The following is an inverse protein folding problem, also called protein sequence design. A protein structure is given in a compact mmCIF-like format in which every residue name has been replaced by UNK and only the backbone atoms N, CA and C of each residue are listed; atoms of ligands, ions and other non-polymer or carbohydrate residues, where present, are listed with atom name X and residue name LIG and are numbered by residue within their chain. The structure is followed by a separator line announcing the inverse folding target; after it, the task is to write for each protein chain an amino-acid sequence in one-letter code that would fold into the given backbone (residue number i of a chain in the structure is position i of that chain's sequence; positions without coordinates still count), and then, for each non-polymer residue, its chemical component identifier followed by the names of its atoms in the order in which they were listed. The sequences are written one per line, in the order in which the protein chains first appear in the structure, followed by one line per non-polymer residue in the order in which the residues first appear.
data_IF_061319019140
#
_entry.id   IF_061319019140
#
_cell.length_a   1.000
_cell.length_b   1.000
_cell.length_c   1.000
_cell.angle_alpha   90.00
_cell.angle_beta   90.00
_cell.angle_gamma   90.00
#
_symmetry.space_group_name_H-M   'P 1'
#
loop_
_entity.id
_entity.type
_entity.pdbx_description
1 polymer ?
#
# COMPACT_ATOMS: atom_id res chain seq x y z
N UNK A 1 50.24 50.23 -44.60
CA UNK A 1 48.89 50.46 -44.95
C UNK A 1 48.43 48.71 -44.89
N UNK A 2 48.01 48.28 -43.64
CA UNK A 2 47.25 47.18 -44.07
C UNK A 2 46.33 47.06 -43.03
N UNK A 3 44.77 47.20 -42.96
CA UNK A 3 43.81 47.34 -42.53
C UNK A 3 43.34 46.63 -41.51
N UNK A 4 43.23 46.95 -40.32
CA UNK A 4 42.82 46.25 -38.86
C UNK A 4 41.09 45.81 -39.45
N UNK A 5 40.77 44.48 -38.78
CA UNK A 5 39.47 43.91 -38.83
C UNK A 5 39.20 43.15 -37.51
N UNK A 6 38.17 43.86 -36.77
CA UNK A 6 37.95 43.26 -35.31
C UNK A 6 37.20 42.19 -35.29
N UNK A 7 37.58 41.19 -33.91
CA UNK A 7 37.62 40.25 -33.91
C UNK A 7 35.72 39.93 -32.99
N UNK A 8 35.39 39.69 -33.79
CA UNK A 8 33.28 39.33 -33.23
C UNK A 8 33.45 38.38 -31.97
N UNK A 9 33.02 38.80 -30.49
CA UNK A 9 32.76 38.49 -29.22
C UNK A 9 31.28 37.60 -30.04
N UNK A 10 31.05 36.41 -29.50
CA UNK A 10 29.99 36.59 -29.54
C UNK A 10 29.60 36.31 -28.19
N UNK A 11 28.30 36.93 -27.45
CA UNK A 11 27.80 36.91 -26.40
C UNK A 11 27.15 36.13 -26.36
N UNK A 12 26.64 34.94 -25.08
CA UNK A 12 25.44 34.36 -25.62
C UNK A 12 25.64 33.42 -23.94
N UNK A 13 26.37 34.24 -23.05
CA UNK A 13 26.77 32.99 -21.75
C UNK A 13 26.03 33.62 -20.66
N UNK A 14 24.72 35.19 -20.57
CA UNK A 14 24.16 36.00 -19.98
C UNK A 14 22.94 35.06 -19.45
N UNK A 15 22.10 34.34 -20.83
CA UNK A 15 21.06 34.11 -20.46
C UNK A 15 20.20 32.70 -19.53
N UNK A 16 21.80 31.57 -19.23
CA UNK A 16 21.64 30.54 -18.71
C UNK A 16 21.47 30.68 -16.69
N UNK A 17 22.39 32.01 -16.47
CA UNK A 17 22.16 32.21 -15.23
C UNK A 17 21.02 33.40 -14.56
N UNK A 18 20.11 33.62 -15.33
CA UNK A 18 19.02 34.37 -14.62
C UNK A 18 17.86 33.69 -14.90
N UNK A 19 17.46 32.69 -15.67
CA UNK A 19 17.17 31.73 -15.29
C UNK A 19 16.62 31.02 -13.86
N UNK A 20 18.01 30.85 -13.54
CA UNK A 20 17.93 30.18 -12.22
C UNK A 20 17.32 31.33 -10.79
N UNK A 21 17.79 32.61 -11.03
CA UNK A 21 17.05 33.30 -10.29
C UNK A 21 15.43 34.18 -10.40
N UNK A 22 14.80 33.60 -11.24
CA UNK A 22 13.80 34.42 -11.66
C UNK A 22 12.22 32.99 -11.23
N UNK A 23 12.37 32.51 -9.90
CA UNK A 23 11.56 31.98 -8.93
C UNK A 23 10.77 30.55 -10.19
N UNK A 24 11.56 29.91 -10.59
CA UNK A 24 11.61 28.57 -11.24
C UNK A 24 10.38 27.45 -10.41
N UNK A 25 9.17 27.72 -10.17
CA UNK A 25 8.60 26.86 -9.28
C UNK A 25 9.30 25.63 -9.03
N UNK A 26 9.82 25.24 -8.30
CA UNK A 26 10.03 23.63 -7.88
C UNK A 26 8.86 23.40 -7.62
N UNK A 27 8.51 22.11 -8.89
CA UNK A 27 7.99 21.27 -8.51
C UNK A 27 8.83 20.23 -8.22
N UNK A 28 8.69 19.93 -7.06
CA UNK A 28 9.42 19.34 -6.05
C UNK A 28 9.62 18.09 -6.56
N UNK A 29 10.98 18.35 -6.87
CA UNK A 29 11.21 16.43 -6.94
C UNK A 29 10.54 15.42 -6.29
N UNK A 30 9.43 14.53 -7.20
CA UNK A 30 8.62 14.02 -5.86
C UNK A 30 9.45 13.18 -4.75
N UNK A 31 9.07 12.98 -3.58
CA UNK A 31 9.84 12.82 -2.51
C UNK A 31 10.16 11.71 -2.92
N UNK A 32 11.44 11.60 -2.47
CA UNK A 32 12.49 10.14 -3.03
C UNK A 32 11.63 9.24 -1.56
N UNK A 33 11.12 9.11 -0.72
CA UNK A 33 11.02 8.65 0.09
C UNK A 33 8.87 8.79 0.53
N UNK A 34 8.87 7.46 1.04
CA UNK A 34 7.17 7.23 1.43
C UNK A 34 6.92 8.45 2.12
N UNK A 35 5.98 9.03 2.56
CA UNK A 35 5.25 9.99 3.74
C UNK A 35 5.01 9.29 4.72
N UNK A 36 5.47 9.81 6.26
CA UNK A 36 5.51 9.05 7.93
C UNK A 36 3.78 8.43 7.51
N UNK A 37 2.85 8.96 7.24
CA UNK A 37 1.79 8.91 7.40
C UNK A 37 1.39 7.32 6.09
N UNK A 38 1.81 7.07 4.83
CA UNK A 38 1.88 6.22 4.01
C UNK A 38 2.13 4.70 5.24
N UNK A 39 3.60 4.78 5.67
CA UNK A 39 3.64 4.51 6.15
C UNK A 39 3.10 3.27 7.65
N UNK A 40 2.77 4.40 8.29
CA UNK A 40 2.26 4.28 9.74
C UNK A 40 0.68 3.49 9.52
N UNK A 41 0.10 3.68 8.38
CA UNK A 41 -1.38 3.31 7.51
C UNK A 41 -0.83 2.54 7.26
N UNK A 42 0.36 1.81 6.50
CA UNK A 42 0.44 0.00 5.80
C UNK A 42 0.69 -0.82 7.20
N UNK A 43 1.69 -0.55 8.26
CA UNK A 43 1.84 -1.15 9.21
C UNK A 43 0.57 -1.17 9.98
N UNK A 44 -0.12 -0.24 10.22
CA UNK A 44 -1.54 -0.56 11.20
C UNK A 44 -2.16 -1.42 10.07
N UNK A 45 -2.55 -1.39 8.92
CA UNK A 45 -3.25 -2.34 8.33
C UNK A 45 -3.08 -3.79 8.21
N UNK A 46 -1.30 -3.89 8.39
CA UNK A 46 -1.07 -5.65 8.34
C UNK A 46 -1.13 -5.52 10.12
N UNK A 47 -1.14 -4.65 10.76
CA UNK A 47 -1.77 -5.41 12.31
C UNK A 47 -2.96 -5.63 12.52
N UNK A 48 -4.17 -4.86 11.54
CA UNK A 48 -5.73 -5.17 12.05
C UNK A 48 -5.57 -6.58 11.18
N UNK A 49 -5.28 -6.75 9.75
CA UNK A 49 -5.21 -7.91 9.41
C UNK A 49 -5.00 -9.42 10.04
N UNK A 50 -3.77 -8.88 10.69
CA UNK A 50 -3.31 -10.19 11.87
C UNK A 50 -4.56 -10.20 13.19
N UNK A 51 -5.32 -8.98 13.38
CA UNK A 51 -6.36 -9.33 14.36
C UNK A 51 -7.78 -10.00 13.73
N UNK A 52 -7.78 -9.74 12.34
CA UNK A 52 -9.04 -10.35 11.59
C UNK A 52 -9.08 -11.78 11.91
N UNK A 53 -7.65 -12.55 11.35
CA UNK A 53 -7.21 -14.12 11.87
C UNK A 53 -7.86 -14.83 12.82
N UNK A 54 -8.00 -14.37 13.99
CA UNK A 54 -8.45 -15.12 15.39
C UNK A 54 -9.90 -14.82 15.41
N UNK A 55 -10.58 -13.23 15.20
CA UNK A 55 -12.08 -13.13 14.85
C UNK A 55 -13.12 -13.57 13.88
N UNK A 56 -12.15 -13.60 12.52
CA UNK A 56 -12.84 -14.63 11.86
C UNK A 56 -13.30 -15.62 12.16
N UNK A 57 -12.97 -16.75 13.11
CA UNK A 57 -13.78 -18.03 13.49
C UNK A 57 -14.78 -17.34 14.75
N UNK A 58 -14.96 -15.79 15.33
CA UNK A 58 -15.84 -15.65 16.08
C UNK A 58 -17.44 -15.28 15.30
N UNK A 59 -16.91 -15.37 13.93
CA UNK A 59 -18.53 -14.76 13.44
C UNK A 59 -18.93 -16.36 12.72
N UNK A 60 -18.14 -17.51 12.23
CA UNK A 60 -18.73 -18.26 12.64
C UNK A 60 -19.46 -19.21 13.65
N UNK A 61 -18.44 -19.23 14.47
CA UNK A 61 -19.42 -19.22 15.83
C UNK A 61 -20.53 -18.67 15.95
N UNK A 62 -20.45 -17.63 16.08
CA UNK A 62 -22.36 -16.48 15.78
C UNK A 62 -23.19 -16.94 15.52
N UNK A 63 -22.76 -17.18 14.12
CA UNK A 63 -23.82 -17.41 12.91
C UNK A 63 -24.48 -19.26 13.09
N UNK A 64 -23.25 -20.10 13.37
CA UNK A 64 -23.71 -21.84 13.75
C UNK A 64 -24.90 -21.62 14.87
N UNK A 65 -24.82 -20.82 16.02
CA UNK A 65 -25.71 -20.58 17.06
C UNK A 65 -27.01 -20.69 16.67
N UNK A 66 -27.77 -21.52 16.19
CA UNK A 66 -29.26 -21.65 15.58
C UNK A 66 -29.88 -22.78 16.93
N UNK A 67 -31.45 -22.06 16.57
CA UNK A 67 -32.07 -23.20 17.35
C UNK A 67 -32.16 -23.16 19.13
N UNK A 68 -30.94 -23.18 19.35
CA UNK A 68 -31.27 -22.76 21.43
C UNK A 68 -30.09 -22.65 21.84
N UNK A 69 -29.33 -22.18 21.37
CA UNK A 69 -27.68 -21.92 21.81
C UNK A 69 -27.73 -20.28 21.80
N UNK A 70 -27.63 -19.50 22.67
CA UNK A 70 -26.78 -18.37 22.81
C UNK A 70 -25.65 -18.29 22.54
N UNK A 71 -24.94 -17.38 22.05
CA UNK A 71 -23.79 -16.67 21.28
C UNK A 71 -22.62 -16.33 22.61
N UNK A 72 -21.38 -16.76 22.88
CA UNK A 72 -21.02 -16.30 24.04
C UNK A 72 -20.81 -14.63 24.12
N UNK A 73 -20.82 -14.21 25.20
CA UNK A 73 -20.40 -12.47 25.30
C UNK A 73 -19.17 -12.31 24.52
N UNK A 74 -18.17 -13.54 24.69
CA UNK A 74 -17.19 -13.08 23.79
C UNK A 74 -17.05 -12.72 22.62
N UNK A 75 -17.67 -13.81 21.98
CA UNK A 75 -17.43 -14.49 20.34
C UNK A 75 -18.66 -13.29 20.03
N UNK A 76 -19.61 -12.21 20.40
CA UNK A 76 -20.15 -11.11 20.12
C UNK A 76 -19.24 -10.08 19.90
N UNK A 77 -18.45 -9.99 20.90
CA UNK A 77 -17.31 -8.70 20.83
C UNK A 77 -16.31 -8.88 20.02
N UNK A 78 -15.61 -10.38 19.45
CA UNK A 78 -14.78 -10.86 18.46
C UNK A 78 -15.74 -10.54 16.94
N UNK A 79 -17.06 -10.75 17.26
CA UNK A 79 -17.87 -10.15 15.96
C UNK A 79 -17.61 -8.82 15.82
N UNK A 80 -17.48 -7.93 16.52
CA UNK A 80 -17.72 -6.79 16.40
C UNK A 80 -16.09 -6.12 16.10
N UNK A 81 -15.14 -6.91 16.74
CA UNK A 81 -13.79 -6.62 16.33
C UNK A 81 -13.79 -6.59 15.17
N UNK A 82 -14.03 -8.21 14.69
CA UNK A 82 -14.11 -8.47 13.00
C UNK A 82 -14.89 -7.04 12.01
N UNK A 83 -16.04 -6.92 12.53
CA UNK A 83 -16.94 -5.87 11.61
C UNK A 83 -16.10 -4.76 11.43
N UNK A 84 -16.32 -4.10 12.69
CA UNK A 84 -15.24 -2.55 12.81
C UNK A 84 -13.87 -2.48 12.16
N UNK A 85 -12.94 -3.54 12.58
CA UNK A 85 -11.45 -3.40 12.52
C UNK A 85 -11.65 -3.88 10.67
N UNK A 86 -12.88 -4.04 9.95
CA UNK A 86 -12.46 -4.58 8.40
C UNK A 86 -13.22 -3.42 7.71
N UNK A 87 -14.35 -2.44 8.27
CA UNK A 87 -14.32 -0.97 8.19
C UNK A 87 -13.03 -0.15 8.32
N UNK A 88 -12.82 -0.38 9.25
CA UNK A 88 -11.21 0.27 9.19
C UNK A 88 -9.80 0.51 8.35
N UNK A 89 -9.77 -1.16 8.07
CA UNK A 89 -8.82 -1.56 6.79
C UNK A 89 -9.16 -1.13 5.32
N UNK A 90 -10.88 -0.86 5.05
CA UNK A 90 -11.42 -0.96 3.86
C UNK A 90 -10.86 0.97 3.91
N UNK A 91 -11.08 2.09 5.21
CA UNK A 91 -11.18 3.09 5.18
C UNK A 91 -9.41 3.52 5.10
N UNK A 92 -8.17 2.54 5.31
CA UNK A 92 -7.11 2.62 5.52
C UNK A 92 -6.66 2.79 4.26
N UNK A 93 -7.15 1.45 3.33
CA UNK A 93 -6.56 0.83 2.48
C UNK A 93 -6.92 2.47 1.00
N UNK A 94 -8.18 2.70 1.18
CA UNK A 94 -8.65 3.81 0.35
C UNK A 94 -7.66 5.01 0.92
N UNK A 95 -7.15 5.63 1.40
CA UNK A 95 -6.62 6.73 2.12
C UNK A 95 -5.02 6.33 1.62
N UNK A 96 -4.45 5.09 1.31
CA UNK A 96 -3.10 4.40 1.02
C UNK A 96 -3.71 4.59 -0.09
N UNK A 97 -4.21 4.30 -1.17
CA UNK A 97 -4.84 4.41 -2.41
C UNK A 97 -4.71 5.71 -3.03
N UNK A 98 -5.10 6.71 -2.31
CA UNK A 98 -5.61 7.94 -3.05
C UNK A 98 -4.11 8.77 -2.44
N UNK A 99 -3.07 8.22 -1.32
CA UNK A 99 -1.88 9.07 -1.36
C UNK A 99 -1.60 7.99 -2.57
N UNK A 100 -1.31 7.04 -2.70
CA UNK A 100 -0.56 6.50 -4.07
C UNK A 100 -0.71 7.29 -5.40
N UNK A 101 -2.16 7.87 -5.36
CA UNK A 101 -2.34 8.04 -6.78
C UNK A 101 -2.14 9.96 -6.94
N UNK A 102 -2.42 10.07 -5.69
CA UNK A 102 -2.01 11.90 -5.66
C UNK A 102 -0.10 12.06 -5.44
N UNK A 103 0.36 11.17 -4.93
CA UNK A 103 2.11 11.91 -4.79
C UNK A 103 2.81 10.91 -5.49
N UNK A 104 2.23 9.54 -6.05
CA UNK A 104 3.18 9.10 -7.24
C UNK A 104 3.43 7.16 -5.98
N UNK A 105 4.35 6.70 -6.50
CA UNK A 105 5.57 5.65 -5.92
C UNK A 105 6.84 6.45 -6.07
N UNK A 106 7.28 5.72 -4.81
CA UNK A 106 9.40 5.98 -5.08
C UNK A 106 9.98 5.19 -6.27
N UNK A 107 11.05 5.49 -6.67
CA UNK A 107 12.01 4.90 -7.85
C UNK A 107 11.70 3.72 -7.09
N UNK A 108 12.23 2.54 -7.93
CA UNK A 108 12.25 1.32 -7.88
C UNK A 108 13.36 0.93 -6.97
N UNK A 109 13.87 0.18 -6.68
CA UNK A 109 14.86 -0.48 -6.05
C UNK A 109 16.24 -0.34 -6.92
N UNK A 110 17.15 -0.21 -6.71
CA UNK A 110 18.71 -0.09 -7.30
C UNK A 110 18.72 -1.43 -7.75
N UNK A 111 19.18 -1.48 -9.20
CA UNK A 111 19.20 -3.23 -9.67
C UNK A 111 17.97 -3.77 -10.04
N UNK A 112 16.69 -3.72 -9.64
CA UNK A 112 15.30 -3.90 -9.80
C UNK A 112 15.20 -4.33 -11.40
N UNK A 113 14.63 -5.70 -11.89
CA UNK A 113 14.80 -6.26 -13.19
C UNK A 113 13.35 -6.09 -13.52
N UNK A 114 12.78 -6.32 -14.71
CA UNK A 114 11.41 -5.18 -15.75
C UNK A 114 10.69 -6.57 -14.66
N UNK A 115 10.79 -7.87 -14.65
CA UNK A 115 9.88 -8.78 -14.11
C UNK A 115 9.52 -8.55 -12.83
N UNK A 116 11.10 -8.34 -12.01
CA UNK A 116 10.37 -7.63 -10.52
C UNK A 116 9.29 -6.91 -10.26
N UNK A 117 9.73 -5.92 -11.24
CA UNK A 117 8.76 -4.56 -10.87
C UNK A 117 7.25 -4.74 -11.70
N UNK A 118 7.47 -5.72 -12.41
CA UNK A 118 5.95 -6.26 -12.71
C UNK A 118 5.45 -7.69 -11.62
N UNK A 119 5.66 -8.20 -11.46
CA UNK A 119 5.90 -8.99 -10.19
C UNK A 119 4.81 -8.23 -8.95
N UNK A 120 5.76 -7.29 -8.49
CA UNK A 120 5.70 -6.26 -7.17
C UNK A 120 4.10 -5.79 -8.03
N UNK A 121 4.42 -5.50 -9.20
CA UNK A 121 2.90 -4.52 -9.51
C UNK A 121 1.79 -5.32 -9.19
N UNK A 122 2.38 -6.96 -9.86
CA UNK A 122 0.84 -7.49 -10.00
C UNK A 122 0.17 -7.64 -8.34
N UNK A 123 1.20 -7.97 -7.66
CA UNK A 123 1.03 -8.16 -6.14
C UNK A 123 0.16 -7.09 -5.01
N UNK A 124 0.45 -5.97 -5.33
CA UNK A 124 -0.16 -4.88 -4.91
C UNK A 124 -1.10 -4.92 -5.56
N UNK A 125 -1.63 -4.69 -6.73
CA UNK A 125 -2.98 -4.70 -7.07
C UNK A 125 -3.75 -5.85 -6.83
N UNK A 126 -3.34 -6.69 -6.70
CA UNK A 126 -4.10 -7.84 -5.82
C UNK A 126 -4.62 -7.86 -5.03
N UNK A 127 -3.39 -7.32 -3.73
CA UNK A 127 -3.66 -7.09 -2.14
C UNK A 127 -4.89 -5.69 -2.48
N UNK A 128 -4.85 -4.70 -3.18
CA UNK A 128 -5.64 -3.88 -3.04
C UNK A 128 -6.86 -4.58 -3.27
N UNK A 129 -6.92 -5.00 -4.40
CA UNK A 129 -8.25 -5.67 -5.36
C UNK A 129 -9.03 -6.66 -3.77
N UNK A 130 -7.92 -7.30 -3.23
CA UNK A 130 -8.72 -8.37 -2.50
C UNK A 130 -9.18 -7.74 -0.84
N UNK A 131 -7.99 -6.64 -0.62
CA UNK A 131 -8.49 -5.71 0.59
C UNK A 131 -9.72 -4.94 0.59
N UNK A 132 -10.01 -4.40 -0.54
CA UNK A 132 -11.24 -3.48 -0.58
C UNK A 132 -12.12 -4.36 -1.13
N UNK A 133 -12.48 -5.72 -1.38
CA UNK A 133 -13.41 -6.59 -2.01
C UNK A 133 -13.88 -7.69 -0.41
N UNK A 134 -12.94 -7.60 0.48
CA UNK A 134 -13.36 -8.27 1.48
C UNK A 134 -14.35 -7.30 2.10
N UNK A 135 -14.18 -6.25 2.71
CA UNK A 135 -14.95 -5.79 3.66
C UNK A 135 -16.23 -5.57 2.62
N UNK A 136 -16.53 -5.45 1.27
CA UNK A 136 -17.36 -5.25 0.83
C UNK A 136 -18.53 -6.69 0.91
N UNK A 137 -17.52 -7.87 0.58
CA UNK A 137 -18.68 -8.82 0.23
C UNK A 137 -19.16 -9.20 1.87
N UNK A 138 -18.12 -8.86 3.13
CA UNK A 138 -18.50 -9.21 4.36
C UNK A 138 -19.97 -8.80 5.02
N UNK A 139 -19.95 -6.96 4.47
CA UNK A 139 -21.04 -6.67 4.86
C UNK A 139 -22.54 -7.26 4.27
N UNK A 140 -22.35 -7.19 2.75
CA UNK A 140 -23.04 -7.73 1.80
C UNK A 140 -23.91 -8.89 3.01
N UNK A 141 -22.45 -10.09 3.38
CA UNK A 141 -22.94 -11.12 3.55
C UNK A 141 -23.80 -11.18 4.81
N UNK A 142 -23.41 -10.05 5.66
CA UNK A 142 -24.08 -9.95 7.05
C UNK A 142 -25.77 -9.41 6.93
N UNK A 143 -25.68 -8.24 5.91
CA UNK A 143 -27.11 -7.58 5.91
C UNK A 143 -27.77 -7.46 4.79
N UNK A 144 -27.05 -8.51 3.52
CA UNK A 144 -28.27 -8.21 2.37
C UNK A 144 -28.14 -10.15 2.36
N UNK A 145 -27.49 -10.85 1.98
CA UNK A 145 -27.58 -12.15 1.50
C UNK A 145 -26.31 -13.08 2.31
N UNK A 146 -26.39 -13.86 3.19
CA UNK A 146 -25.35 -15.01 3.44
C UNK A 146 -25.00 -16.02 2.58
N UNK A 147 -25.86 -16.33 1.20
CA UNK A 147 -25.51 -16.85 0.52
C UNK A 147 -23.86 -16.47 -0.39
N UNK A 148 -23.28 -15.61 -0.34
CA UNK A 148 -21.94 -14.61 -0.43
C UNK A 148 -20.95 -15.12 0.46
N UNK A 149 -21.48 -15.48 1.52
CA UNK A 149 -20.59 -15.89 2.99
C UNK A 149 -19.40 -16.63 2.35
N UNK A 150 -19.40 -18.48 1.28
CA UNK A 150 -17.95 -18.45 0.81
C UNK A 150 -17.62 -17.95 0.01
N UNK A 151 -17.75 -16.73 -0.27
CA UNK A 151 -17.19 -15.89 -1.65
C UNK A 151 -15.99 -14.95 -0.32
N UNK A 152 -16.76 -14.76 0.51
CA UNK A 152 -16.19 -13.98 1.43
C UNK A 152 -15.13 -14.75 2.25
N UNK A 153 -14.95 -16.02 2.44
CA UNK A 153 -14.24 -16.63 3.41
C UNK A 153 -12.84 -17.07 2.22
N UNK A 154 -13.55 -17.39 1.05
CA UNK A 154 -12.42 -17.65 -0.12
C UNK A 154 -11.51 -16.48 -0.28
N UNK A 155 -11.84 -15.54 -0.72
CA UNK A 155 -11.05 -13.99 -0.78
C UNK A 155 -10.22 -13.71 1.05
N UNK A 156 -10.87 -14.26 2.15
CA UNK A 156 -9.73 -14.30 3.00
C UNK A 156 -8.54 -15.07 3.47
N UNK A 157 -8.55 -16.53 3.04
CA UNK A 157 -7.66 -17.36 2.30
C UNK A 157 -6.85 -17.05 1.43
N UNK A 158 -7.56 -16.65 0.17
CA UNK A 158 -6.57 -16.12 -0.80
C UNK A 158 -5.79 -14.77 -0.02
N UNK A 159 -5.98 -13.83 0.88
CA UNK A 159 -5.63 -12.67 1.08
C UNK A 159 -4.28 -13.30 2.26
N UNK A 160 -4.98 -13.67 3.07
CA UNK A 160 -3.63 -14.81 3.57
C UNK A 160 -2.30 -15.49 3.06
N UNK A 161 -2.19 -16.14 2.00
CA UNK A 161 -1.80 -17.02 1.03
C UNK A 161 -0.82 -15.22 0.11
N UNK A 162 -1.42 -14.06 -0.39
CA UNK A 162 -0.84 -13.11 -0.50
C UNK A 162 -0.03 -11.88 -0.30
N UNK A 163 -0.50 -11.75 1.43
CA UNK A 163 0.20 -11.18 2.04
C UNK A 163 1.39 -12.70 2.76
N UNK A 164 1.11 -13.43 2.95
CA UNK A 164 2.33 -14.35 3.33
C UNK A 164 3.45 -14.15 2.03
N UNK A 165 2.83 -14.43 1.23
CA UNK A 165 3.98 -14.13 -0.47
C UNK A 165 4.62 -12.81 -0.62
N UNK A 166 3.92 -11.82 0.05
CA UNK A 166 4.66 -10.37 -0.03
C UNK A 166 5.26 -9.98 0.91
N UNK A 167 5.07 -10.84 2.10
CA UNK A 167 5.96 -10.94 3.27
C UNK A 167 7.51 -11.49 3.26
N UNK A 168 7.53 -12.97 2.38
CA UNK A 168 7.93 -13.73 2.31
C UNK A 168 9.26 -13.01 1.05
N UNK A 169 8.81 -12.69 -0.09
CA UNK A 169 9.12 -11.68 -0.91
C UNK A 169 9.81 -10.29 -0.70
N UNK A 170 9.73 -9.25 0.54
CA UNK A 170 9.76 -8.70 1.29
C UNK A 170 11.23 -9.07 1.86
N UNK A 171 10.95 -9.96 2.71
CA UNK A 171 12.18 -10.87 3.42
C UNK A 171 13.45 -11.36 2.59
N UNK A 172 12.97 -12.18 1.24
CA UNK A 172 14.06 -12.45 0.64
C UNK A 172 14.65 -10.89 0.02
N UNK A 173 14.15 -10.26 -0.30
CA UNK A 173 14.99 -8.90 -0.96
C UNK A 173 15.43 -8.33 0.15
N UNK A 174 15.65 -8.35 1.13
CA UNK A 174 16.32 -8.13 2.56
C UNK A 174 17.94 -8.82 2.77
N UNK A 175 17.31 -10.19 2.94
CA UNK A 175 18.36 -11.29 3.67
C UNK A 175 19.21 -11.38 2.10
N UNK A 176 18.67 -11.63 0.78
CA UNK A 176 19.25 -12.59 -0.39
C UNK A 176 19.93 -11.61 -1.11
N UNK A 177 18.90 -10.11 -1.01
CA UNK A 177 18.98 -9.47 -2.47
C UNK A 177 19.67 -8.40 -1.72
N UNK A 178 19.63 -7.87 -0.39
CA UNK A 178 20.28 -7.18 0.43
C UNK A 178 19.74 -5.32 -0.68
N UNK A 179 18.73 -5.46 -0.96
CA UNK A 179 18.30 -4.23 -1.06
C UNK A 179 17.50 -3.28 0.28
N UNK A 180 17.08 -2.36 -0.65
CA UNK A 180 16.39 -1.04 0.65
C UNK A 180 15.05 -1.28 0.81
N UNK A 181 14.17 -2.23 0.06
CA UNK A 181 12.83 -2.44 -0.24
C UNK A 181 12.47 -2.43 1.12
N UNK A 182 12.50 -3.49 2.33
CA UNK A 182 12.08 -3.38 3.35
C UNK A 182 12.50 -2.38 4.23
N UNK A 183 13.32 -1.68 3.87
CA UNK A 183 13.97 -0.57 4.86
C UNK A 183 12.92 0.89 4.52
N UNK A 184 12.75 0.89 3.38
CA UNK A 184 11.73 2.19 2.54
C UNK A 184 10.43 2.18 3.79
N UNK A 185 10.00 0.86 3.74
CA UNK A 185 8.55 0.56 4.82
C UNK A 185 9.00 0.83 6.45
N UNK A 186 10.00 0.40 7.12
CA UNK A 186 10.57 0.05 8.12
C UNK A 186 10.94 1.82 8.83
N UNK A 187 12.00 2.22 7.99
CA UNK A 187 12.67 3.81 8.51
C UNK A 187 12.95 4.29 7.69
N UNK A 188 13.53 5.39 7.59
CA UNK A 188 14.23 6.28 7.03
C UNK A 188 15.72 5.43 6.97
N UNK A 189 16.31 5.23 5.62
CA UNK A 189 18.08 5.16 5.52
C UNK A 189 18.46 6.34 6.08
N UNK A 190 19.52 6.32 6.88
CA UNK A 190 20.38 7.03 7.02
C UNK A 190 21.41 7.58 5.93
#
# INVERSE_FOLDING_TARGET
MRSTMPRAQATSSRSRLEWRRLGGRHRGSPPDEFPLAHRLMHWTVLVLCLVQVPTAWAIQRTHMAHLFMKPRPFDLFLHQVHAWSGWAILGLVLAQLVMRLAYGRPPPARGMSVVERIIAAVMHVALYAVLIALPVTGTIAMYVTFRIAPVHSLLSWTLLVLVLLHAAAALWHHFWRRDDVLWRMIRKPR
#
